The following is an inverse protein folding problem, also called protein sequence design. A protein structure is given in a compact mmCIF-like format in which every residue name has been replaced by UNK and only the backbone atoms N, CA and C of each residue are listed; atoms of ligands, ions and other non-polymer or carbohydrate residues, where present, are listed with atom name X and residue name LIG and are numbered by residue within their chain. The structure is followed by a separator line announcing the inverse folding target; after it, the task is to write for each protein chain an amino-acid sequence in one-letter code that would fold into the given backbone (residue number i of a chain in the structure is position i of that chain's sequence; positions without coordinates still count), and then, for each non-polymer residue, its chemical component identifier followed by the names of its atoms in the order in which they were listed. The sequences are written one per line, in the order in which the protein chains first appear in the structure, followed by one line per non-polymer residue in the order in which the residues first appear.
data_IF_415356471189
#
_entry.id   IF_415356471189
#
_cell.length_a   1.000
_cell.length_b   1.000
_cell.length_c   1.000
_cell.angle_alpha   90.00
_cell.angle_beta   90.00
_cell.angle_gamma   90.00
#
_symmetry.space_group_name_H-M   'P 1'
#
loop_
_entity.id
_entity.type
_entity.pdbx_description
1 polymer ?
#
# COMPACT_ATOMS: atom_id res chain seq x y z
N UNK A 1 11.54 10.50 12.96
CA UNK A 1 12.06 10.17 11.19
C UNK A 1 11.18 8.70 11.38
N UNK A 2 9.81 8.81 10.92
CA UNK A 2 8.78 8.04 10.64
C UNK A 2 8.89 6.73 9.58
N UNK A 3 8.61 6.15 9.64
CA UNK A 3 9.30 4.81 8.74
C UNK A 3 7.62 3.73 8.31
N UNK A 4 7.04 4.19 6.83
CA UNK A 4 5.50 3.64 6.77
C UNK A 4 5.57 2.76 5.91
N UNK A 5 5.27 1.72 6.02
CA UNK A 5 5.56 0.08 5.25
C UNK A 5 4.11 0.01 5.13
N UNK A 6 3.54 -0.05 3.46
CA UNK A 6 2.28 -0.49 2.79
C UNK A 6 2.17 -1.12 1.95
N UNK A 7 1.67 -2.47 2.68
CA UNK A 7 2.10 -3.56 1.88
C UNK A 7 0.28 -4.17 1.14
N UNK A 8 0.15 -4.11 -0.16
CA UNK A 8 -0.93 -4.19 -1.17
C UNK A 8 -0.55 -5.56 -1.94
N UNK A 9 -1.89 -5.67 -2.81
CA UNK A 9 -2.10 -6.73 -3.60
C UNK A 9 -1.35 -5.67 -4.73
N UNK A 10 -0.64 -6.58 -5.91
CA UNK A 10 -0.03 -6.11 -6.70
C UNK A 10 -1.56 -5.43 -7.82
N UNK A 11 -1.07 -4.94 -8.82
CA UNK A 11 -2.21 -3.86 -10.07
C UNK A 11 -1.94 -2.70 -10.08
N UNK A 12 -1.41 -2.17 -8.97
CA UNK A 12 -1.58 -1.00 -9.01
C UNK A 12 -0.33 -0.04 -10.15
N UNK A 13 -0.73 1.09 -10.77
CA UNK A 13 -0.11 1.73 -11.40
C UNK A 13 0.52 2.51 -10.74
N UNK A 14 2.27 2.47 -10.99
CA UNK A 14 3.34 3.64 -10.51
C UNK A 14 2.83 4.74 -10.14
N UNK A 15 1.86 5.54 -11.18
CA UNK A 15 1.32 6.88 -10.58
C UNK A 15 0.60 6.69 -9.87
N UNK A 16 -0.53 5.81 -9.73
CA UNK A 16 -1.27 5.45 -7.99
C UNK A 16 -0.33 5.72 -6.96
N UNK A 17 0.89 4.79 -6.90
CA UNK A 17 1.69 5.05 -5.91
C UNK A 17 2.12 6.04 -5.56
N UNK A 18 2.34 7.01 -6.67
CA UNK A 18 3.41 8.20 -6.09
C UNK A 18 2.20 8.83 -5.61
N UNK A 19 1.05 9.12 -5.89
CA UNK A 19 -0.18 9.78 -5.29
C UNK A 19 -0.27 9.27 -3.89
N UNK A 20 0.28 7.99 -3.24
CA UNK A 20 -0.40 7.50 -2.11
C UNK A 20 0.70 7.68 -1.42
N UNK A 21 1.81 7.98 -1.80
CA UNK A 21 2.71 8.05 -0.75
C UNK A 21 3.52 9.24 -0.35
N UNK A 22 2.85 10.04 -1.62
CA UNK A 22 2.73 11.60 -1.54
C UNK A 22 1.67 12.34 0.00
N UNK A 23 0.62 11.44 -0.23
CA UNK A 23 -0.68 11.76 0.64
C UNK A 23 -0.22 11.20 1.87
N UNK A 24 0.12 10.36 1.97
CA UNK A 24 0.98 9.55 3.35
C UNK A 24 1.86 10.67 3.99
N UNK A 25 2.94 11.07 3.13
CA UNK A 25 4.13 11.74 3.97
C UNK A 25 3.44 12.87 4.27
N UNK A 26 2.24 13.78 3.02
CA UNK A 26 1.70 14.96 3.90
C UNK A 26 0.89 14.76 5.29
N UNK A 27 0.17 13.83 5.54
CA UNK A 27 -0.50 12.93 6.56
C UNK A 27 0.14 13.36 8.07
N UNK A 28 1.60 12.53 7.81
CA UNK A 28 2.45 12.67 8.80
C UNK A 28 3.16 13.29 8.73
N UNK A 29 3.19 14.88 8.25
CA UNK A 29 3.75 16.00 8.65
C UNK A 29 2.91 16.65 9.27
N UNK A 30 1.39 16.62 8.23
CA UNK A 30 0.52 17.69 9.29
C UNK A 30 -0.07 17.38 10.29
N UNK A 31 -0.16 15.81 10.80
CA UNK A 31 -0.86 15.32 12.15
C UNK A 31 0.04 14.70 13.18
N UNK A 32 1.20 14.31 12.64
CA UNK A 32 2.21 13.73 13.87
C UNK A 32 3.83 15.03 13.70
N UNK A 33 3.65 15.75 12.91
CA UNK A 33 4.56 17.08 12.95
C UNK A 33 6.17 16.44 12.41
N UNK A 34 6.13 15.47 11.49
CA UNK A 34 7.26 14.97 10.54
C UNK A 34 7.72 15.41 9.43
N UNK A 35 8.85 15.91 9.75
CA UNK A 35 9.22 16.18 8.96
C UNK A 35 9.91 15.11 7.65
N UNK A 36 8.81 15.74 6.19
CA UNK A 36 8.22 15.56 5.11
C UNK A 36 9.58 14.82 4.48
N UNK A 37 11.02 15.83 4.82
CA UNK A 37 12.13 14.90 3.85
C UNK A 37 12.40 13.93 4.48
N UNK A 38 12.06 13.93 5.93
CA UNK A 38 12.93 12.08 6.59
C UNK A 38 11.70 11.12 6.90
N UNK A 39 10.62 11.53 6.17
CA UNK A 39 9.56 10.77 5.98
C UNK A 39 10.03 9.03 5.17
N UNK A 40 9.92 7.92 5.06
CA UNK A 40 10.46 6.80 4.69
C UNK A 40 8.84 6.39 4.55
N UNK A 41 8.38 6.21 3.36
CA UNK A 41 7.40 5.19 2.87
C UNK A 41 7.65 4.46 1.94
N UNK A 42 7.79 3.13 2.05
CA UNK A 42 7.85 1.90 1.31
C UNK A 42 6.47 0.96 0.84
N UNK A 43 6.43 1.17 -0.34
CA UNK A 43 4.99 0.19 -1.00
C UNK A 43 5.58 -1.23 -1.53
N UNK A 44 5.18 -2.34 -0.95
CA UNK A 44 5.29 -3.50 -1.43
C UNK A 44 4.27 -4.10 -2.29
N UNK A 45 4.06 -4.43 -3.03
CA UNK A 45 3.51 -5.27 -4.54
C UNK A 45 3.40 -6.75 -3.81
N UNK A 46 2.21 -7.40 -3.47
CA UNK A 46 2.18 -8.38 -2.85
C UNK A 46 1.73 -8.86 -4.63
N UNK A 47 1.93 -10.42 -4.66
CA UNK A 47 1.55 -11.58 -5.80
C UNK A 47 0.59 -12.14 -5.11
N UNK A 48 -0.60 -12.38 -6.05
CA UNK A 48 -1.86 -12.78 -5.29
C UNK A 48 -1.79 -14.43 -4.51
N UNK A 49 -0.16 -14.57 -4.97
CA UNK A 49 -0.18 -16.08 -4.60
C UNK A 49 0.72 -15.74 -3.04
N UNK A 50 0.60 -14.80 -3.01
CA UNK A 50 1.66 -14.18 -1.69
C UNK A 50 0.59 -13.77 -0.58
N UNK A 51 -0.85 -13.61 -1.04
CA UNK A 51 -1.50 -12.99 0.10
C UNK A 51 -2.95 -13.99 0.00
N UNK A 52 -3.57 -14.20 1.36
CA UNK A 52 -4.48 -15.20 1.81
C UNK A 52 -5.58 -14.54 2.95
N UNK A 53 -6.81 -14.11 2.49
CA UNK A 53 -7.59 -14.16 3.19
C UNK A 53 -8.71 -15.47 3.71
N UNK A 54 -8.84 -16.03 5.20
CA UNK A 54 -9.83 -16.66 5.81
C UNK A 54 -8.93 -18.11 5.15
N UNK A 55 -7.57 -18.32 4.96
CA UNK A 55 -6.65 -19.64 4.62
C UNK A 55 -7.02 -19.37 2.76
N UNK A 56 -7.27 -18.65 2.37
CA UNK A 56 -7.63 -18.61 0.64
C UNK A 56 -6.51 -17.84 -0.40
N UNK A 57 -5.98 -18.24 -0.69
CA UNK A 57 -5.41 -17.20 -1.63
C UNK A 57 -6.05 -16.64 -2.86
N UNK A 58 -5.60 -15.11 -2.75
CA UNK A 58 -6.48 -14.21 -3.72
C UNK A 58 -6.31 -14.59 -5.15
N UNK A 59 -5.07 -15.58 -5.85
CA UNK A 59 -5.04 -16.29 -6.93
C UNK A 59 -6.39 -17.20 -7.18
N UNK A 60 -6.68 -17.79 -5.87
CA UNK A 60 -7.68 -18.21 -6.19
C UNK A 60 -8.96 -18.07 -6.04
N UNK A 61 -9.22 -16.52 -5.52
CA UNK A 61 -10.21 -16.03 -5.69
C UNK A 61 -10.89 -15.33 -6.62
N UNK A 62 -10.98 -15.67 -7.72
CA UNK A 62 -11.35 -15.27 -9.43
C UNK A 62 -12.52 -13.79 -8.46
N UNK A 63 -13.33 -14.75 -8.38
CA UNK A 63 -15.16 -14.43 -8.17
C UNK A 63 -14.65 -12.85 -7.07
N UNK A 64 -13.98 -12.62 -6.02
CA UNK A 64 -13.27 -11.51 -5.53
C UNK A 64 -12.44 -10.14 -6.12
N UNK A 65 -12.56 -10.50 -7.45
CA UNK A 65 -11.29 -9.37 -8.05
C UNK A 65 -12.10 -7.91 -7.77
N UNK A 66 -13.46 -7.83 -7.60
CA UNK A 66 -13.87 -6.45 -8.07
C UNK A 66 -14.22 -6.04 -6.63
N UNK A 67 -13.80 -6.88 -5.49
CA UNK A 67 -13.40 -6.03 -3.92
C UNK A 67 -12.20 -5.67 -3.92
N UNK A 68 -11.03 -5.58 -4.43
CA UNK A 68 -10.03 -5.14 -4.69
C UNK A 68 -9.89 -3.84 -5.11
N UNK A 69 -11.39 -2.54 -4.63
CA UNK A 69 -10.95 -1.80 -5.21
C UNK A 69 -10.66 -0.20 -4.16
#
# INVERSE_FOLDING_TARGET
MPFVNVKMLEGRTVEQKKRLVKAITESMAEICGANPEYTMVVVEDMAKDHWARGGVMASDRVADNKDNK
#
